data_IF_808284729380
#
_entry.id   IF_808284729380
#
_cell.length_a   1.000
_cell.length_b   1.000
_cell.length_c   1.000
_cell.angle_alpha   90.00
_cell.angle_beta   90.00
_cell.angle_gamma   90.00
#
_symmetry.space_group_name_H-M   'P 1'
#
loop_
_entity.id
_entity.type
_entity.pdbx_description
1 polymer ?
#
# COMPACT_ATOMS: atom_id res chain seq x y z
N UNK A 1 -14.92 2.79 31.92
CA UNK A 1 -14.15 2.22 30.91
C UNK A 1 -14.61 1.73 29.97
N UNK A 2 -14.81 2.10 28.70
CA UNK A 2 -15.74 1.47 27.33
C UNK A 2 -14.57 1.26 26.74
N UNK A 3 -14.40 -0.13 26.65
CA UNK A 3 -13.26 -0.53 25.72
C UNK A 3 -14.55 -1.05 24.44
N UNK A 4 -14.40 0.28 23.42
CA UNK A 4 -15.17 0.09 21.94
C UNK A 4 -14.50 -1.24 21.20
N UNK A 5 -15.12 -2.07 20.71
CA UNK A 5 -15.04 -3.30 20.47
C UNK A 5 -14.05 -2.80 18.90
N UNK A 6 -12.38 -3.07 19.56
CA UNK A 6 -11.59 -2.11 18.72
C UNK A 6 -11.74 -3.26 17.09
N UNK A 7 -12.43 -2.27 16.61
CA UNK A 7 -12.16 -3.04 14.92
C UNK A 7 -10.31 -3.20 14.77
N UNK A 8 -9.75 -4.35 14.51
CA UNK A 8 -8.24 -4.47 14.70
C UNK A 8 -7.63 -3.17 14.04
N UNK A 9 -6.56 -2.58 14.74
CA UNK A 9 -6.20 -1.31 14.41
C UNK A 9 -5.43 -1.37 13.53
N UNK A 10 -5.79 0.06 11.87
CA UNK A 10 -5.45 -0.96 10.56
C UNK A 10 -4.14 0.05 10.62
N UNK A 11 -2.68 -0.91 11.36
CA UNK A 11 -1.68 -0.09 11.56
C UNK A 11 -0.85 -0.07 10.43
N UNK A 12 -0.84 -0.98 9.23
CA UNK A 12 -0.03 -1.15 7.99
C UNK A 12 -0.84 -0.78 6.64
N UNK A 13 0.42 0.78 5.55
CA UNK A 13 -0.85 1.02 4.83
C UNK A 13 0.56 0.87 3.36
N UNK A 14 -0.19 0.87 2.13
CA UNK A 14 0.99 0.70 1.41
C UNK A 14 0.53 2.52 0.50
N UNK A 15 1.99 3.32 0.36
CA UNK A 15 1.81 4.54 0.08
C UNK A 15 2.56 4.89 -1.44
N UNK A 16 2.14 5.12 -2.83
CA UNK A 16 2.66 5.46 -3.67
C UNK A 16 3.75 6.65 -3.45
N UNK A 17 5.06 6.89 -3.68
CA UNK A 17 5.98 7.87 -3.47
C UNK A 17 6.15 8.37 -5.01
N UNK A 18 5.74 9.67 -5.31
CA UNK A 18 5.63 10.72 -6.75
C UNK A 18 6.87 11.53 -6.77
N UNK A 19 7.09 11.75 -8.23
CA UNK A 19 7.94 12.70 -8.30
C UNK A 19 7.79 14.22 -8.52
N UNK A 20 6.35 14.34 -8.56
CA UNK A 20 6.03 16.01 -9.14
C UNK A 20 5.12 16.05 -7.64
N UNK A 21 4.22 15.34 -6.81
CA UNK A 21 2.97 15.37 -5.71
C UNK A 21 3.43 14.76 -5.12
N UNK A 22 2.22 14.79 -3.73
CA UNK A 22 2.62 14.62 -2.60
C UNK A 22 2.33 12.96 -2.79
N UNK A 23 2.93 12.02 -1.45
CA UNK A 23 2.60 10.68 -2.30
C UNK A 23 1.43 10.22 -1.69
N UNK A 24 0.45 9.33 -2.52
CA UNK A 24 -0.49 8.93 -2.44
C UNK A 24 -0.90 7.28 -1.57
N UNK A 25 -2.21 7.32 -0.68
CA UNK A 25 -2.85 6.35 -0.05
C UNK A 25 -3.12 5.04 -0.81
N UNK A 26 -2.26 4.15 -1.06
CA UNK A 26 -3.35 2.95 -1.88
C UNK A 26 -3.95 2.06 -1.03
N UNK A 27 -3.20 1.29 -0.20
CA UNK A 27 -4.14 0.33 0.67
C UNK A 27 -4.12 1.02 2.03
N UNK A 28 -4.68 0.34 2.94
CA UNK A 28 -4.70 0.35 4.31
C UNK A 28 -5.22 -0.95 5.19
N UNK A 29 -4.40 -1.60 5.72
CA UNK A 29 -4.15 -3.01 5.83
C UNK A 29 -4.22 -2.93 7.66
N UNK A 30 -4.84 -4.27 8.50
CA UNK A 30 -4.60 -4.65 9.58
C UNK A 30 -2.84 -5.49 9.78
N UNK A 31 -2.42 -6.01 8.43
CA UNK A 31 -0.71 -6.61 8.45
C UNK A 31 -0.19 -6.39 7.06
N UNK A 32 0.60 -6.53 7.31
CA UNK A 32 1.90 -5.93 6.13
C UNK A 32 1.34 -7.50 5.17
N UNK A 33 0.54 -8.62 5.27
CA UNK A 33 0.26 -9.29 4.70
C UNK A 33 -0.79 -9.11 3.59
N UNK A 34 -1.71 -8.65 4.30
CA UNK A 34 -2.67 -7.87 3.83
C UNK A 34 -2.63 -6.50 2.94
N UNK A 35 -2.03 -6.32 3.35
CA UNK A 35 -0.78 -5.12 2.22
C UNK A 35 -0.82 -5.45 1.26
N UNK A 36 0.15 -6.87 1.39
CA UNK A 36 0.45 -6.90 0.23
C UNK A 36 -0.18 -7.53 -0.81
N UNK A 37 -1.13 -8.45 -0.03
CA UNK A 37 -2.00 -9.23 -1.03
C UNK A 37 -3.13 -7.95 -1.75
N UNK A 38 -3.42 -6.71 -1.24
CA UNK A 38 -4.09 -5.99 -1.98
C UNK A 38 -3.83 -4.55 -2.37
N UNK A 39 -2.70 -4.11 -2.06
CA UNK A 39 -2.53 -3.31 -3.00
C UNK A 39 -1.52 -2.95 -4.64
N UNK A 40 -1.88 -4.28 -4.97
CA UNK A 40 -1.31 -4.45 -6.44
C UNK A 40 -2.82 -3.84 -6.94
N UNK A 41 -3.67 -4.70 -6.53
CA UNK A 41 -5.41 -4.58 -7.20
C UNK A 41 -5.62 -2.90 -7.22
N UNK A 42 -5.25 -2.76 -5.55
CA UNK A 42 -6.10 -1.19 -5.70
C UNK A 42 -5.18 -0.44 -6.26
N UNK A 43 -3.49 -0.21 -6.62
CA UNK A 43 -2.78 0.63 -7.67
C UNK A 43 -2.83 0.49 -8.54
N UNK A 44 -3.64 -0.32 -9.33
CA UNK A 44 -4.54 -0.47 -10.98
C UNK A 44 -5.76 0.12 -10.81
N UNK A 45 -6.44 0.42 -10.21
CA UNK A 45 -7.44 0.70 -9.54
C UNK A 45 -8.02 2.27 -9.36
N UNK A 46 -6.84 2.28 -8.45
CA UNK A 46 -6.77 3.86 -7.85
C UNK A 46 -6.09 5.14 -9.03
N UNK A 47 -4.84 4.62 -9.94
CA UNK A 47 -4.30 5.36 -10.62
C UNK A 47 -4.40 5.00 -12.30
N UNK A 48 -4.50 5.91 -12.86
CA UNK A 48 -4.19 5.96 -14.30
C UNK A 48 -3.00 5.81 -14.71
N UNK A 49 -3.20 5.40 -16.11
CA UNK A 49 -1.67 5.16 -17.05
C UNK A 49 -0.65 6.11 -16.83
N UNK A 50 -0.85 7.36 -17.05
CA UNK A 50 -0.59 8.84 -16.74
C UNK A 50 0.04 8.75 -15.38
N UNK A 51 -0.62 8.36 -14.11
CA UNK A 51 -0.18 8.92 -12.65
C UNK A 51 0.79 7.73 -12.41
N UNK A 52 0.85 6.46 -13.34
CA UNK A 52 2.16 5.64 -12.62
C UNK A 52 3.14 5.67 -13.45
N UNK A 53 3.13 6.62 -14.17
CA UNK A 53 4.23 7.17 -14.96
C UNK A 53 5.10 8.02 -14.07
N UNK A 54 4.77 8.76 -13.05
CA UNK A 54 5.03 9.51 -12.09
C UNK A 54 5.27 8.68 -10.53
N UNK A 55 5.01 7.70 -10.42
CA UNK A 55 5.44 6.51 -9.30
C UNK A 55 6.72 6.11 -9.07
N UNK A 56 7.22 6.59 -8.40
CA UNK A 56 8.50 5.76 -8.30
C UNK A 56 9.08 4.78 -7.09
N UNK A 57 8.31 4.59 -6.48
CA UNK A 57 7.90 3.59 -5.73
C UNK A 57 6.88 3.57 -4.90
N UNK A 58 6.63 2.42 -4.21
CA UNK A 58 5.30 1.87 -3.27
C UNK A 58 6.20 2.12 -1.92
N UNK A 59 5.63 2.23 -1.22
CA UNK A 59 6.42 2.29 0.52
C UNK A 59 5.48 1.36 1.38
N UNK A 60 5.94 0.44 1.54
CA UNK A 60 4.94 -0.53 2.61
C UNK A 60 5.52 0.51 4.23
N UNK A 61 4.28 0.73 4.97
CA UNK A 61 4.57 1.57 6.37
C UNK A 61 3.63 1.42 7.29
N UNK A 62 3.94 0.90 8.12
CA UNK A 62 3.53 0.02 9.61
C UNK A 62 3.28 1.60 10.63
N UNK A 63 2.27 1.66 11.61
CA UNK A 63 1.70 2.75 12.48
C UNK A 63 2.74 2.48 13.52
N UNK A 64 3.65 3.28 14.28
CA UNK A 64 4.31 2.92 15.67
C UNK A 64 3.71 3.81 16.60
N UNK A 65 3.50 3.40 17.57
CA UNK A 65 3.21 4.33 18.99
C UNK A 65 1.19 3.99 19.32
N UNK A 66 0.88 4.78 20.00
CA UNK A 66 -0.47 5.10 20.66
C UNK A 66 -1.29 5.24 19.59
N UNK A 67 -2.83 4.88 19.34
CA UNK A 67 -3.39 4.93 18.14
C UNK A 67 -3.64 6.62 17.74
N UNK A 68 -3.78 7.42 18.77
CA UNK A 68 -3.61 9.44 18.44
C UNK A 68 -2.41 9.95 17.94
N UNK A 69 -1.31 9.60 19.02
CA UNK A 69 -0.53 10.05 19.13
C UNK A 69 1.03 9.49 18.15
N UNK A 70 0.91 8.14 17.57
CA UNK A 70 1.79 7.79 16.55
C UNK A 70 2.39 7.96 15.23
N UNK A 71 3.03 7.26 14.49
CA UNK A 71 3.93 7.85 13.51
C UNK A 71 3.70 6.70 12.40
N UNK A 72 3.52 7.07 10.75
CA UNK A 72 3.60 5.79 10.20
C UNK A 72 5.04 6.23 10.08
N UNK A 73 5.65 4.79 9.84
CA UNK A 73 7.06 4.45 9.70
C UNK A 73 7.40 3.51 8.48
N UNK A 74 8.10 3.69 7.51
CA UNK A 74 8.81 3.50 6.68
C UNK A 74 9.27 1.55 7.12
N UNK A 75 8.69 0.62 6.32
CA UNK A 75 9.27 -0.73 6.72
C UNK A 75 10.17 -1.24 5.65
N UNK A 76 9.52 -1.33 4.46
CA UNK A 76 10.05 -1.54 3.29
C UNK A 76 9.25 -1.34 2.02
N UNK A 77 10.21 -1.48 0.64
CA UNK A 77 9.68 -1.24 -0.70
C UNK A 77 9.05 -2.18 -1.34
N UNK A 78 7.77 -2.09 -1.74
CA UNK A 78 6.82 -3.00 -2.50
C UNK A 78 7.30 -3.18 -4.04
N UNK A 79 6.79 -4.20 -4.88
CA UNK A 79 6.98 -4.07 -6.49
C UNK A 79 6.12 -2.98 -6.78
N UNK A 80 6.64 -2.11 -7.96
CA UNK A 80 5.54 -1.69 -9.07
C UNK A 80 4.93 -2.04 -9.89
N UNK A 81 3.16 -2.55 -9.33
CA UNK A 81 2.59 -3.44 -10.02
C UNK A 81 2.46 -3.14 -12.03
N UNK A 82 3.36 -3.84 -12.77
CA UNK A 82 3.79 -3.05 -14.02
C UNK A 82 2.97 -4.01 -15.06
N UNK A 83 1.68 -3.20 -16.16
CA UNK A 83 1.10 -3.53 -16.98
C UNK A 83 1.67 -4.31 -17.85
N UNK A 84 2.48 -4.97 -17.86
CA UNK A 84 3.18 -6.32 -19.05
C UNK A 84 1.86 -7.77 -18.66
N UNK A 85 1.23 -7.62 -19.71
CA UNK A 85 0.57 -8.70 -19.68
C UNK A 85 1.48 -10.03 -19.52
N UNK A 86 1.37 -10.69 -17.98
CA UNK A 86 1.95 -11.90 -18.03
C UNK A 86 1.42 -12.86 -18.99
N UNK A 87 2.18 -12.84 -19.55
CA UNK A 87 2.28 -13.82 -20.74
C UNK A 87 2.37 -15.13 -20.18
N UNK A 88 1.24 -15.97 -19.91
CA UNK A 88 0.95 -16.90 -19.36
C UNK A 88 1.58 -18.32 -20.13
N UNK A 89 2.69 -18.25 -20.22
CA UNK A 89 3.13 -19.95 -20.90
C UNK A 89 2.60 -21.01 -19.91
N UNK A 90 1.74 -21.20 -19.70
CA UNK A 90 1.05 -22.73 -19.34
C UNK A 90 2.11 -23.65 -20.15
N UNK A 91 3.23 -24.28 -19.37
CA UNK A 91 3.64 -25.57 -19.38
C UNK A 91 3.06 -26.97 -19.10
N UNK A 92 2.08 -27.01 -19.92
CA UNK A 92 2.20 -29.09 -19.60
C UNK A 92 1.35 -29.16 -21.13
#
# INVERSE_FOLDING_TARGET
MFSLTEAKAQGWRAVAVFDDRPDGLIYLGRSSTQVRAGYAEAYLEIFDEDEREHVQTISMQRWQGAPDAGRWLHHTNLKLPTTTPQKLVRAA
#
